data_IF_029633166534
#
_entry.id   IF_029633166534
#
_cell.length_a   1.000
_cell.length_b   1.000
_cell.length_c   1.000
_cell.angle_alpha   90.00
_cell.angle_beta   90.00
_cell.angle_gamma   90.00
#
_symmetry.space_group_name_H-M   'P 1'
#
loop_
_entity.id
_entity.type
_entity.pdbx_description
1 polymer ?
#
# COMPACT_ATOMS: atom_id res chain seq x y z
N UNK A 1 6.36 -13.33 0.68
CA UNK A 1 6.40 -12.12 0.01
C UNK A 1 4.27 -11.58 -0.44
N UNK A 2 4.42 -9.99 -0.42
CA UNK A 2 3.57 -9.98 -0.67
C UNK A 2 3.22 -9.54 -2.42
N UNK A 3 2.05 -9.53 -2.73
CA UNK A 3 2.01 -9.33 -4.12
C UNK A 3 1.03 -7.50 -3.99
N UNK A 4 1.37 -7.51 -4.96
CA UNK A 4 0.73 -5.73 -5.52
C UNK A 4 0.52 -6.02 -7.20
N UNK A 5 -0.69 -5.05 -7.40
CA UNK A 5 -1.70 -5.46 -8.55
C UNK A 5 -1.97 -3.62 -8.98
N UNK A 6 -1.91 -3.46 -10.23
CA UNK A 6 -2.55 -2.07 -10.43
C UNK A 6 -3.16 -2.47 -12.02
N UNK A 7 -3.62 -1.18 -12.19
CA UNK A 7 -4.80 -1.10 -13.50
C UNK A 7 -4.88 0.22 -13.84
N UNK A 8 -4.95 0.82 -14.96
CA UNK A 8 -5.51 2.07 -15.64
C UNK A 8 -6.29 1.69 -16.79
N UNK A 9 -7.84 1.98 -16.42
CA UNK A 9 -8.78 1.85 -17.23
C UNK A 9 -8.78 3.36 -18.39
N UNK A 10 -8.29 3.00 -19.22
CA UNK A 10 -7.94 4.35 -20.39
C UNK A 10 -9.89 5.04 -20.66
N UNK A 11 -10.78 3.89 -21.32
CA UNK A 11 -11.77 3.67 -21.38
C UNK A 11 -12.74 4.46 -20.23
N UNK A 12 -12.42 4.29 -19.11
CA UNK A 12 -13.44 4.24 -18.09
C UNK A 12 -14.73 3.64 -18.04
N UNK A 13 -14.60 1.96 -18.71
CA UNK A 13 -15.72 1.18 -19.07
C UNK A 13 -15.92 -0.04 -17.68
N UNK A 14 -14.43 -0.09 -17.03
CA UNK A 14 -14.80 -1.36 -16.12
C UNK A 14 -15.00 -0.84 -14.88
N UNK A 15 -15.58 -1.49 -13.66
CA UNK A 15 -15.45 -1.70 -12.25
C UNK A 15 -14.07 -1.96 -11.80
N UNK A 16 -13.23 -0.94 -11.39
CA UNK A 16 -11.76 -0.72 -10.87
C UNK A 16 -11.98 -1.97 -10.10
N UNK A 17 -12.78 -1.51 -9.24
CA UNK A 17 -12.72 -1.96 -7.96
C UNK A 17 -12.96 -3.45 -7.85
N UNK A 18 -14.14 -3.74 -8.82
CA UNK A 18 -13.99 -5.44 -8.95
C UNK A 18 -13.02 -6.54 -9.58
N UNK A 19 -12.43 -5.03 -10.47
CA UNK A 19 -11.10 -5.88 -11.40
C UNK A 19 -10.05 -6.51 -10.33
N UNK A 20 -9.75 -5.23 -9.37
CA UNK A 20 -8.90 -5.11 -8.46
C UNK A 20 -9.01 -6.47 -7.60
N UNK A 21 -10.32 -6.81 -6.99
CA UNK A 21 -10.88 -7.77 -6.17
C UNK A 21 -9.80 -8.90 -6.81
N UNK A 22 -10.48 -9.09 -8.29
CA UNK A 22 -10.21 -10.37 -8.48
C UNK A 22 -8.79 -10.84 -9.21
N UNK A 23 -7.98 -9.67 -9.32
CA UNK A 23 -6.52 -9.89 -9.79
C UNK A 23 -6.04 -10.01 -7.80
N UNK A 24 -6.40 -9.31 -7.14
CA UNK A 24 -5.80 -9.68 -5.71
C UNK A 24 -5.88 -11.26 -5.42
N UNK A 25 -7.20 -11.95 -5.80
CA UNK A 25 -8.06 -13.30 -5.68
C UNK A 25 -6.56 -14.32 -6.33
N UNK A 26 -5.76 -13.52 -7.64
CA UNK A 26 -4.94 -14.71 -8.67
C UNK A 26 -3.06 -14.42 -7.80
N UNK A 27 -3.14 -13.43 -6.76
CA UNK A 27 -2.36 -13.25 -6.04
C UNK A 27 -2.49 -13.79 -4.52
N UNK A 28 -2.94 -14.26 -4.32
CA UNK A 28 -3.59 -14.62 -2.70
C UNK A 28 -2.82 -15.41 -2.00
N UNK A 29 -2.00 -16.48 -2.76
CA UNK A 29 -0.95 -17.17 -1.96
C UNK A 29 0.12 -16.40 -1.99
N UNK A 30 0.74 -15.07 -2.12
CA UNK A 30 1.74 -14.23 -2.12
C UNK A 30 1.65 -13.41 -0.34
N UNK A 31 0.45 -13.57 0.24
CA UNK A 31 0.30 -12.83 1.16
C UNK A 31 -1.58 -12.68 1.53
N UNK A 32 -1.77 -13.78 2.42
CA UNK A 32 -3.35 -14.03 3.02
C UNK A 32 -2.97 -13.21 3.84
N UNK A 33 -2.59 -12.60 4.78
CA UNK A 33 -2.85 -11.49 6.17
C UNK A 33 -3.60 -10.42 5.57
N UNK A 34 -3.34 -9.84 4.53
CA UNK A 34 -4.49 -8.33 4.51
C UNK A 34 -4.83 -8.42 2.94
N UNK A 35 -5.47 -7.48 2.86
CA UNK A 35 -5.98 -7.51 1.35
C UNK A 35 -6.56 -5.53 1.13
N UNK A 36 -5.97 -5.18 0.77
CA UNK A 36 -6.67 -4.04 0.18
C UNK A 36 -6.53 -4.00 -1.58
N UNK A 37 -7.84 -2.39 -1.58
CA UNK A 37 -7.55 -1.87 -2.56
C UNK A 37 -7.91 -0.33 -2.81
N UNK A 38 -7.65 0.28 -3.77
CA UNK A 38 -8.22 2.15 -4.02
C UNK A 38 -8.04 2.58 -5.14
N UNK A 39 -9.03 3.07 -5.73
CA UNK A 39 -8.96 3.77 -6.90
C UNK A 39 -9.02 4.98 -6.80
N UNK A 40 -9.15 5.71 -8.28
CA UNK A 40 -8.99 7.37 -8.09
C UNK A 40 -9.42 7.53 -9.62
N UNK A 41 -10.15 7.72 -10.47
CA UNK A 41 -10.91 7.87 -11.47
C UNK A 41 -10.67 6.88 -12.46
N UNK A 42 -9.84 7.04 -13.09
CA UNK A 42 -9.16 6.00 -14.04
C UNK A 42 -8.02 4.39 -13.61
N UNK A 43 -8.01 5.07 -12.63
CA UNK A 43 -6.62 4.17 -11.79
C UNK A 43 -6.91 3.55 -10.68
N UNK A 44 -6.49 2.03 -10.55
CA UNK A 44 -6.38 1.26 -9.16
C UNK A 44 -5.14 0.67 -9.02
N UNK A 45 -4.82 0.35 -7.72
CA UNK A 45 -4.07 -0.44 -7.15
C UNK A 45 -4.31 -1.27 -6.62
N UNK A 46 -4.09 -2.32 -6.31
CA UNK A 46 -4.67 -4.05 -4.93
C UNK A 46 -2.91 -4.06 -4.26
N UNK A 47 -3.72 -4.86 -3.26
CA UNK A 47 -2.29 -5.12 -2.40
C UNK A 47 -2.96 -6.32 -2.02
N UNK A 48 -1.80 -7.67 -2.49
CA UNK A 48 -2.23 -9.03 -1.16
C UNK A 48 -1.09 -8.74 -0.15
N UNK A 49 -1.36 -8.75 1.41
CA UNK A 49 -0.29 -8.38 2.16
C UNK A 49 0.04 -9.57 3.33
N UNK A 50 1.33 -10.52 2.90
CA UNK A 50 1.97 -10.75 3.77
C UNK A 50 2.53 -9.73 5.18
N UNK A 51 2.00 -9.94 6.40
CA UNK A 51 2.10 -8.88 7.19
C UNK A 51 3.14 -9.62 8.54
N UNK A 52 4.76 -8.94 7.99
CA UNK A 52 6.22 -8.86 8.55
C UNK A 52 6.27 -8.41 9.86
N UNK A 53 5.89 -6.34 9.50
CA UNK A 53 5.91 -5.49 10.35
C UNK A 53 4.69 -4.74 10.25
N UNK A 54 4.26 -4.15 11.79
CA UNK A 54 3.10 -3.36 12.05
C UNK A 54 1.95 -3.91 11.54
N UNK A 55 1.44 -5.46 12.00
CA UNK A 55 0.68 -6.52 11.72
C UNK A 55 -0.69 -5.54 11.68
N UNK A 56 -1.00 -4.30 12.70
CA UNK A 56 -2.23 -3.90 13.12
C UNK A 56 -2.86 -2.90 11.86
N UNK A 57 -1.41 -1.93 11.30
CA UNK A 57 -1.79 -0.33 10.96
C UNK A 57 -0.81 -0.44 9.95
N UNK A 58 -0.21 -1.27 9.75
CA UNK A 58 0.83 -1.20 8.12
C UNK A 58 -0.18 -1.77 7.14
N UNK A 59 -1.84 -1.57 7.33
CA UNK A 59 -2.68 -1.51 5.79
C UNK A 59 -2.32 -0.62 4.88
N UNK A 60 -2.22 -1.49 3.19
CA UNK A 60 -2.35 -0.69 2.05
C UNK A 60 -3.59 -1.60 1.24
N UNK A 61 -3.46 -0.46 0.10
CA UNK A 61 -2.54 1.07 -0.38
C UNK A 61 -2.98 2.06 1.15
N UNK A 62 -1.66 2.40 0.80
CA UNK A 62 -1.21 3.58 2.40
C UNK A 62 -1.30 5.08 1.80
N UNK A 63 -1.88 6.12 2.40
CA UNK A 63 -2.02 6.93 1.88
C UNK A 63 -0.91 7.87 2.53
N UNK A 64 -0.39 8.97 2.03
CA UNK A 64 -0.05 10.47 3.74
C UNK A 64 -0.95 11.09 4.11
N UNK A 65 -0.33 12.28 5.26
CA UNK A 65 -1.64 12.65 5.36
C UNK A 65 -2.23 13.71 4.47
N UNK A 66 -1.93 14.20 3.66
CA UNK A 66 -2.57 15.44 2.78
C UNK A 66 -2.98 14.50 1.56
N UNK A 67 -3.12 12.73 1.48
CA UNK A 67 -4.18 11.98 0.75
C UNK A 67 -3.57 12.74 -1.12
N UNK A 68 -2.08 12.99 -1.41
CA UNK A 68 -2.13 13.21 -2.48
C UNK A 68 -1.21 12.65 -3.27
N UNK A 69 -0.71 11.34 -2.18
CA UNK A 69 0.38 10.47 -2.76
C UNK A 69 -0.21 9.14 -2.34
N UNK A 70 -0.51 7.76 -2.53
CA UNK A 70 -0.64 6.69 -2.35
C UNK A 70 0.46 5.45 -2.85
N UNK A 71 0.86 4.96 -2.15
CA UNK A 71 1.54 3.83 -2.07
C UNK A 71 1.06 2.27 -2.22
N UNK A 72 1.32 1.05 -2.38
CA UNK A 72 1.54 -0.21 -2.36
C UNK A 72 3.01 -0.63 -2.67
N UNK A 73 3.14 -1.24 -1.89
CA UNK A 73 4.63 -2.05 -1.29
C UNK A 73 5.23 -2.89 -0.87
N UNK A 74 5.93 -3.84 -1.84
CA UNK A 74 6.38 -5.28 -2.21
C UNK A 74 7.44 -4.95 -1.45
N UNK A 75 7.84 -5.14 -0.48
CA UNK A 75 9.49 -4.97 0.20
C UNK A 75 9.75 -4.76 1.31
N UNK A 76 11.15 -4.66 2.09
CA UNK A 76 11.33 -4.34 3.12
C UNK A 76 12.47 -2.70 3.29
N UNK A 77 12.29 -1.99 4.26
CA UNK A 77 13.51 -0.90 4.48
C UNK A 77 13.92 -1.05 5.87
N UNK A 78 15.11 -1.68 5.84
CA UNK A 78 15.75 -2.07 6.96
C UNK A 78 15.87 -1.18 7.85
N UNK A 79 16.28 -0.37 7.44
CA UNK A 79 16.99 1.46 8.30
C UNK A 79 15.55 2.28 8.67
N UNK A 80 14.08 1.57 8.04
CA UNK A 80 13.48 2.33 8.50
C UNK A 80 13.36 3.20 9.84
N UNK A 81 13.52 2.95 10.63
CA UNK A 81 13.75 2.95 12.05
C UNK A 81 14.37 4.57 12.20
N UNK A 82 15.66 4.81 11.81
CA UNK A 82 16.68 5.75 11.45
C UNK A 82 16.06 6.81 10.63
N UNK A 83 15.76 6.34 9.57
CA UNK A 83 14.89 7.53 9.05
C UNK A 83 13.58 7.97 9.29
N UNK A 84 13.09 6.97 9.86
CA UNK A 84 11.64 7.41 10.99
C UNK A 84 11.88 8.78 11.25
N UNK A 85 13.12 8.53 12.17
CA UNK A 85 13.82 9.96 13.27
C UNK A 85 14.07 10.81 12.52
N UNK A 86 14.87 10.68 11.69
CA UNK A 86 15.22 12.12 10.65
C UNK A 86 13.90 12.56 10.58
N UNK A 87 13.09 12.04 9.41
CA UNK A 87 12.15 12.46 9.13
C UNK A 87 10.98 13.44 10.64
N UNK A 88 10.73 12.87 11.28
CA UNK A 88 10.21 13.52 12.74
C UNK A 88 10.96 14.84 13.11
N UNK A 89 12.30 14.46 13.16
CA UNK A 89 13.20 15.99 13.21
C UNK A 89 13.23 16.60 12.18
N UNK A 90 12.79 16.65 11.10
CA UNK A 90 12.55 17.67 10.39
C UNK A 90 10.73 17.77 10.18
N UNK A 91 9.96 17.54 11.01
CA UNK A 91 8.48 18.02 11.07
C UNK A 91 7.34 16.88 10.51
N UNK A 92 8.10 16.24 10.27
CA UNK A 92 6.97 15.03 9.62
C UNK A 92 6.51 14.01 10.68
N UNK A 93 5.25 13.51 10.82
CA UNK A 93 4.31 13.15 11.41
C UNK A 93 4.25 11.29 11.11
N UNK A 94 3.88 10.66 12.20
CA UNK A 94 3.92 8.47 11.56
C UNK A 94 2.50 8.36 11.73
N UNK A 95 1.59 8.06 11.66
CA UNK A 95 0.40 7.21 12.37
C UNK A 95 0.81 6.22 12.70
N UNK A 96 1.59 5.05 11.75
CA UNK A 96 1.74 3.71 11.86
C UNK A 96 3.33 3.55 12.51
N UNK A 97 3.37 2.75 12.67
CA UNK A 97 5.00 1.83 12.79
C UNK A 97 5.16 1.18 11.31
N UNK A 98 5.22 1.04 10.16
CA UNK A 98 5.15 0.04 8.86
C UNK A 98 6.44 1.09 8.54
N UNK A 99 7.52 0.00 8.21
CA UNK A 99 8.47 0.62 7.12
C UNK A 99 8.11 1.38 5.83
N UNK A 100 6.80 0.88 5.18
CA UNK A 100 6.39 1.86 4.10
C UNK A 100 6.49 3.22 4.14
N UNK A 101 5.85 3.62 5.53
CA UNK A 101 5.16 5.18 6.03
C UNK A 101 6.60 6.05 5.54
N UNK A 102 7.52 5.61 5.66
CA UNK A 102 9.06 6.39 5.25
C UNK A 102 8.98 6.73 4.22
N UNK A 103 8.58 6.21 3.30
CA UNK A 103 8.84 6.48 1.53
C UNK A 103 7.34 7.37 1.32
N UNK A 104 6.11 7.79 1.87
CA UNK A 104 5.35 8.57 1.71
C UNK A 104 6.11 10.10 2.08
#
# INVERSE_FOLDING_TARGET
MCGINGCIDKKGQKDLIKTLQEMNRQIWHRGPDDVGVWTENNLGMGMQRLSVIDLMTGHQPMHNQSNNTTIVFNGEIYNYQSLKKDLEVSGYQFETSSDTEVIL
#
